data_IF_103961277466
#
_entry.id   IF_103961277466
#
_cell.length_a   1.000
_cell.length_b   1.000
_cell.length_c   1.000
_cell.angle_alpha   90.00
_cell.angle_beta   90.00
_cell.angle_gamma   90.00
#
_symmetry.space_group_name_H-M   'P 1'
#
loop_
_entity.id
_entity.type
_entity.pdbx_description
1 polymer ?
#
# COMPACT_ATOMS: atom_id res chain seq x y z
N UNK A 1 -12.64 1.06 -7.84
CA UNK A 1 -12.84 0.76 -6.11
C UNK A 1 -11.86 0.97 -5.13
N UNK A 2 -11.34 1.76 -4.74
CA UNK A 2 -10.46 1.61 -3.51
C UNK A 2 -10.57 1.29 -2.32
N UNK A 3 -9.70 0.05 -2.49
CA UNK A 3 -9.68 -0.84 -0.99
C UNK A 3 -8.54 -0.57 0.21
N UNK A 4 -8.91 -0.06 1.28
CA UNK A 4 -7.88 0.32 2.53
C UNK A 4 -7.44 -1.05 2.85
N UNK A 5 -6.29 -1.70 3.20
CA UNK A 5 -5.96 -2.24 3.70
C UNK A 5 -5.02 -2.07 4.81
N UNK A 6 -5.35 -2.47 6.39
CA UNK A 6 -4.62 -2.40 7.56
C UNK A 6 -3.50 -3.10 7.87
N UNK A 7 -2.33 -2.85 7.82
CA UNK A 7 -0.73 -4.09 8.14
C UNK A 7 -0.04 -3.29 9.43
N UNK A 8 0.90 -4.12 9.53
CA UNK A 8 2.12 -3.55 10.64
C UNK A 8 2.72 -2.86 9.69
N UNK A 9 3.12 -1.62 10.29
CA UNK A 9 4.25 -1.11 9.70
C UNK A 9 5.48 -1.65 9.56
N UNK A 10 6.16 -1.67 8.68
CA UNK A 10 7.76 -2.73 8.53
C UNK A 10 8.57 -1.69 8.13
N UNK A 11 10.53 -1.92 8.04
CA UNK A 11 11.02 -1.31 7.86
C UNK A 11 11.31 -0.76 6.51
N UNK A 12 10.47 -1.40 5.88
CA UNK A 12 10.38 -1.15 4.32
C UNK A 12 9.52 0.01 3.95
N UNK A 13 8.19 0.74 4.69
CA UNK A 13 7.37 1.39 5.03
C UNK A 13 7.90 2.78 5.75
N UNK A 14 9.21 2.54 6.19
CA UNK A 14 9.78 3.68 7.21
C UNK A 14 10.21 4.97 6.47
N UNK A 15 10.65 5.41 5.29
CA UNK A 15 10.94 5.94 4.55
C UNK A 15 9.37 7.04 4.58
N UNK A 16 8.64 6.16 3.80
CA UNK A 16 7.47 7.06 3.74
C UNK A 16 6.73 7.33 4.84
N UNK A 17 6.48 6.56 6.18
CA UNK A 17 6.13 7.21 7.48
C UNK A 17 7.06 8.38 7.69
N UNK A 18 8.04 8.22 7.61
CA UNK A 18 8.85 9.97 7.65
C UNK A 18 8.00 10.86 7.07
N UNK A 19 8.52 10.53 5.63
CA UNK A 19 7.79 11.82 4.86
C UNK A 19 6.64 12.22 5.14
N UNK A 20 5.55 10.80 5.13
CA UNK A 20 4.03 11.61 5.84
C UNK A 20 4.10 12.33 7.01
N UNK A 21 4.46 11.95 8.11
CA UNK A 21 4.80 12.60 9.35
C UNK A 21 5.30 14.15 9.51
N UNK A 22 6.23 14.47 8.08
CA UNK A 22 6.92 15.79 7.89
C UNK A 22 6.03 16.63 6.91
N UNK A 23 5.38 15.90 6.07
CA UNK A 23 3.66 16.97 5.85
C UNK A 23 3.08 16.84 6.37
N UNK A 24 1.93 16.02 7.40
CA UNK A 24 1.46 16.28 7.89
C UNK A 24 1.76 16.86 9.72
N UNK A 25 2.96 17.03 10.09
CA UNK A 25 3.37 16.83 11.72
C UNK A 25 4.47 17.78 12.07
N UNK A 26 5.38 18.00 10.80
CA UNK A 26 6.17 18.63 10.69
C UNK A 26 7.55 18.12 11.10
N UNK A 27 7.44 17.09 10.99
CA UNK A 27 8.59 16.22 11.09
C UNK A 27 8.94 15.87 13.19
N UNK A 28 7.80 15.42 13.72
CA UNK A 28 7.59 14.94 15.44
C UNK A 28 8.45 14.19 15.05
N UNK A 29 8.21 13.11 14.64
CA UNK A 29 9.08 11.57 14.22
C UNK A 29 10.12 11.57 13.45
N UNK A 30 11.51 10.96 14.07
CA UNK A 30 12.73 10.51 13.23
C UNK A 30 12.44 9.14 12.59
N UNK A 31 13.49 8.56 11.76
CA UNK A 31 13.68 7.78 11.24
C UNK A 31 14.15 6.86 12.22
N UNK A 32 14.97 6.77 13.10
CA UNK A 32 15.49 5.88 14.50
C UNK A 32 14.65 5.70 15.30
N UNK A 33 13.54 6.97 15.16
CA UNK A 33 12.19 6.73 16.19
C UNK A 33 10.96 5.71 15.91
N UNK A 34 10.95 5.92 14.66
CA UNK A 34 10.32 4.88 14.24
C UNK A 34 10.79 3.41 14.07
N UNK A 35 11.97 3.37 13.95
CA UNK A 35 12.83 2.07 14.08
C UNK A 35 12.59 1.70 15.42
N UNK A 36 12.84 1.97 16.25
CA UNK A 36 13.37 1.61 17.91
C UNK A 36 11.22 1.29 18.31
N UNK A 37 10.42 2.01 17.59
CA UNK A 37 8.71 1.55 18.37
C UNK A 37 8.37 0.79 17.41
N UNK A 38 8.72 0.34 16.32
CA UNK A 38 8.62 -0.70 15.59
C UNK A 38 9.13 -2.31 16.15
N UNK A 39 10.82 -2.51 16.91
CA UNK A 39 11.27 -3.30 17.68
C UNK A 39 10.93 -3.45 18.79
N UNK A 40 10.01 -2.44 19.68
CA UNK A 40 9.40 -2.22 21.42
C UNK A 40 8.03 -3.07 21.29
N UNK A 41 8.05 -4.11 22.47
CA UNK A 41 7.30 -4.55 22.84
C UNK A 41 6.21 -3.73 22.98
N UNK A 42 6.42 -2.53 23.58
CA UNK A 42 5.06 -2.28 24.26
C UNK A 42 4.40 -1.22 23.25
N UNK A 43 4.55 -1.26 22.13
CA UNK A 43 3.87 -0.71 20.85
C UNK A 43 3.58 -1.44 20.07
N UNK A 44 2.47 -1.15 19.01
CA UNK A 44 2.52 -1.47 17.88
C UNK A 44 1.89 -0.37 16.63
N UNK A 45 2.98 -0.56 15.83
CA UNK A 45 2.31 0.39 14.01
C UNK A 45 1.82 -0.27 13.14
N UNK A 46 0.61 0.82 13.13
CA UNK A 46 -0.15 0.09 11.47
C UNK A 46 -0.09 0.99 10.45
N UNK A 47 -0.51 0.50 9.62
CA UNK A 47 -0.89 1.82 8.39
C UNK A 47 -1.90 1.39 7.72
N UNK A 48 -2.32 2.10 7.12
CA UNK A 48 -3.33 2.33 6.10
C UNK A 48 -3.10 2.20 4.44
N UNK A 49 -3.02 1.12 4.28
CA UNK A 49 -3.00 1.12 2.51
C UNK A 49 -3.75 1.25 0.93
N UNK A 50 -3.92 2.16 0.29
CA UNK A 50 -4.75 2.21 -0.59
C UNK A 50 -4.75 0.98 -1.48
N UNK A 51 -5.06 0.28 -1.91
CA UNK A 51 -5.27 -0.84 -2.97
C UNK A 51 -6.39 0.02 -4.29
N UNK A 52 -6.27 0.09 -4.59
CA UNK A 52 -7.35 0.90 -6.48
C UNK A 52 -7.16 -0.41 -7.37
N UNK A 53 -8.26 -1.03 -7.88
CA UNK A 53 -8.31 -1.64 -8.72
C UNK A 53 -8.17 -0.94 -9.88
N UNK A 54 -6.81 -1.40 -10.72
CA UNK A 54 -6.60 -1.20 -12.29
C UNK A 54 -7.67 -2.18 -12.68
N UNK A 55 -8.68 -1.54 -13.26
CA UNK A 55 -9.43 -2.60 -13.83
C UNK A 55 -8.67 -3.28 -14.66
N UNK A 56 -8.62 -4.50 -14.75
CA UNK A 56 -8.15 -5.79 -15.55
C UNK A 56 -8.98 -5.91 -16.89
N UNK A 57 -9.65 -4.86 -17.19
CA UNK A 57 -10.75 -5.14 -18.89
C UNK A 57 -9.10 -4.78 -20.08
N UNK A 58 -8.90 -5.83 -20.88
CA UNK A 58 -8.67 -5.94 -22.02
C UNK A 58 -7.51 -6.98 -22.07
N UNK A 59 -8.37 -7.98 -21.98
CA UNK A 59 -7.66 -9.18 -22.95
C UNK A 59 -8.38 -10.88 -22.44
N UNK A 60 -9.69 -10.82 -23.54
CA UNK A 60 -9.88 -11.95 -23.88
C UNK A 60 -11.48 -12.01 -24.57
N UNK A 61 -11.37 -11.57 -25.50
CA UNK A 61 -12.79 -11.33 -26.07
C UNK A 61 -12.19 -10.92 -28.28
N UNK A 62 -11.54 -12.21 -28.56
CA UNK A 62 -11.08 -12.08 -29.83
C UNK A 62 -10.58 -13.83 -30.29
N UNK A 63 -11.74 -14.70 -29.48
CA UNK A 63 -11.15 -15.87 -30.06
C UNK A 63 -12.86 -16.72 -30.36
N UNK A 64 -14.35 -15.82 -30.75
CA UNK A 64 -15.45 -16.52 -30.62
C UNK A 64 -15.98 -16.51 -31.68
N UNK A 65 -15.43 -15.83 -32.58
CA UNK A 65 -16.16 -15.07 -34.19
C UNK A 65 -15.55 -15.75 -35.29
N UNK A 66 -15.17 -16.98 -35.57
CA UNK A 66 -14.48 -17.77 -36.80
C UNK A 66 -14.62 -19.52 -36.89
N UNK A 67 -16.15 -19.23 -36.10
CA UNK A 67 -16.47 -20.84 -36.56
C UNK A 67 -18.16 -20.63 -37.01
N UNK A 68 -18.50 -19.92 -37.90
CA UNK A 68 -19.97 -20.01 -38.63
C UNK A 68 -19.61 -19.39 -39.60
N UNK A 69 -18.72 -20.02 -41.14
CA UNK A 69 -18.44 -19.79 -42.12
C UNK A 69 -17.84 -21.01 -42.67
N UNK A 70 -18.02 -21.84 -43.28
CA UNK A 70 -17.57 -22.71 -43.63
C UNK A 70 -18.35 -24.22 -44.14
#
# INVERSE_FOLDING_TARGET
MTFLELKPLTTEQLTAAVELDQLCFGGLWTKSGYEREIDSPNSQLLILEGRSEEAGGRRQEAEGRRQEAG
#
